data_IF_320418716405
#
_entry.id   IF_320418716405
#
_cell.length_a   1.000
_cell.length_b   1.000
_cell.length_c   1.000
_cell.angle_alpha   90.00
_cell.angle_beta   90.00
_cell.angle_gamma   90.00
#
_symmetry.space_group_name_H-M   'P 1'
#
loop_
_entity.id
_entity.type
_entity.pdbx_description
1 polymer ?
#
# COMPACT_ATOMS: atom_id res chain seq x y z
N UNK A 1 18.08 6.37 56.59
CA UNK A 1 19.37 6.88 56.25
C UNK A 1 19.41 6.04 54.97
N UNK A 2 19.30 7.06 53.73
CA UNK A 2 18.45 8.09 53.40
C UNK A 2 19.78 8.93 53.04
N UNK A 3 19.99 9.37 52.13
CA UNK A 3 20.73 10.38 50.90
C UNK A 3 19.94 10.31 49.52
N UNK A 4 18.88 11.22 49.34
CA UNK A 4 18.44 11.71 48.61
C UNK A 4 19.12 12.83 47.39
N UNK A 5 19.51 12.26 46.41
CA UNK A 5 19.95 13.98 45.51
C UNK A 5 19.25 14.00 44.33
N UNK A 6 18.67 15.13 44.10
CA UNK A 6 17.34 15.82 43.08
C UNK A 6 18.50 16.63 42.63
N UNK A 7 17.67 16.52 41.00
CA UNK A 7 18.48 17.53 40.30
C UNK A 7 17.79 18.38 40.18
N UNK A 8 17.22 19.63 40.24
CA UNK A 8 16.57 21.11 40.10
C UNK A 8 16.10 21.43 38.72
N UNK A 9 14.76 21.63 38.86
CA UNK A 9 14.78 22.80 37.51
C UNK A 9 14.24 24.00 37.60
N UNK A 10 14.89 24.92 37.19
CA UNK A 10 14.25 26.02 36.66
C UNK A 10 14.67 27.30 35.66
N UNK A 11 13.68 27.70 34.72
CA UNK A 11 14.04 28.84 34.11
C UNK A 11 13.12 28.71 32.62
N UNK A 12 12.30 29.88 32.89
CA UNK A 12 11.49 30.26 31.84
C UNK A 12 11.92 31.84 31.17
N UNK A 13 11.06 31.48 29.49
CA UNK A 13 10.87 31.77 28.78
C UNK A 13 11.74 33.48 28.07
N UNK A 14 12.05 33.46 27.30
CA UNK A 14 11.95 34.54 26.18
C UNK A 14 11.18 34.18 24.74
N UNK A 15 10.19 35.36 24.46
CA UNK A 15 9.17 35.28 23.24
C UNK A 15 9.03 37.02 23.31
N UNK A 16 9.95 37.43 22.12
CA UNK A 16 10.01 38.10 21.02
C UNK A 16 9.45 38.03 19.12
N UNK A 17 8.75 37.52 18.76
CA UNK A 17 7.80 38.42 17.78
C UNK A 17 8.60 38.92 16.62
N UNK A 18 8.24 37.87 15.55
CA UNK A 18 8.54 38.81 14.23
C UNK A 18 6.88 38.03 13.81
N UNK A 19 6.49 39.25 13.46
CA UNK A 19 4.90 38.91 12.72
C UNK A 19 4.65 39.11 11.24
N UNK A 20 4.59 38.16 10.49
CA UNK A 20 3.97 38.15 8.94
C UNK A 20 2.59 37.55 8.73
N UNK A 21 1.67 38.51 8.17
CA UNK A 21 0.65 38.47 8.54
C UNK A 21 -0.47 37.28 7.44
N UNK A 22 -1.90 37.03 8.43
CA UNK A 22 -2.49 36.40 7.31
C UNK A 22 -2.86 36.61 6.45
N UNK A 23 -3.17 36.21 5.61
CA UNK A 23 -4.37 36.21 3.93
C UNK A 23 -3.82 34.77 3.69
N UNK A 24 -4.28 33.50 3.09
CA UNK A 24 -6.32 33.68 3.22
C UNK A 24 -6.43 32.31 2.66
N UNK A 25 -7.35 32.34 2.50
CA UNK A 25 -7.93 30.74 1.66
C UNK A 25 -7.04 29.59 1.09
N UNK A 26 -7.46 28.58 2.40
CA UNK A 26 -7.18 27.42 1.32
C UNK A 26 -7.00 25.99 2.37
N UNK A 27 -8.19 25.93 3.31
CA UNK A 27 -8.70 24.58 3.97
C UNK A 27 -9.77 24.13 3.37
N UNK A 28 -9.99 24.20 1.93
CA UNK A 28 -10.84 23.03 0.84
C UNK A 28 -10.18 22.45 -0.24
N UNK A 29 -9.02 22.77 0.00
CA UNK A 29 -8.03 21.99 -1.69
C UNK A 29 -7.08 20.72 -1.25
N UNK A 30 -6.50 20.56 0.07
CA UNK A 30 -6.29 19.52 0.32
C UNK A 30 -7.10 18.22 0.83
N UNK A 31 -8.03 18.02 1.06
CA UNK A 31 -8.72 16.93 1.37
C UNK A 31 -9.69 16.37 -0.16
N UNK A 32 -9.60 17.06 -0.80
CA UNK A 32 -10.18 16.59 -2.57
C UNK A 32 -8.76 15.67 -2.83
N UNK A 33 -7.62 16.08 -2.57
CA UNK A 33 -6.50 15.43 -3.46
C UNK A 33 -5.92 14.34 -2.94
N UNK A 34 -6.14 13.81 -1.72
CA UNK A 34 -5.90 12.36 -1.53
C UNK A 34 -7.46 11.51 -1.50
N UNK A 35 -8.30 11.97 -2.02
CA UNK A 35 -9.31 11.04 -2.72
C UNK A 35 -8.98 10.66 -4.21
N UNK A 36 -8.14 11.21 -4.64
CA UNK A 36 -7.87 10.44 -5.81
C UNK A 36 -6.40 9.63 -5.90
N UNK A 37 -5.63 9.53 -4.84
CA UNK A 37 -4.63 8.47 -4.87
C UNK A 37 -4.62 7.42 -4.82
N UNK A 38 -6.03 7.02 -4.91
CA UNK A 38 -6.72 5.26 -5.10
C UNK A 38 -7.76 4.79 -5.81
N UNK A 39 -8.00 5.89 -6.79
CA UNK A 39 -9.55 6.22 -7.29
C UNK A 39 -9.17 7.29 -9.19
N UNK A 40 -7.97 7.19 -9.47
CA UNK A 40 -7.64 8.01 -10.65
C UNK A 40 -6.67 6.99 -10.82
N UNK A 41 -6.34 6.76 -12.40
CA UNK A 41 -4.67 6.51 -13.15
C UNK A 41 -3.96 7.09 -12.12
N UNK A 42 -2.94 6.22 -11.88
CA UNK A 42 -1.31 6.98 -11.63
C UNK A 42 -1.04 6.82 -12.90
N UNK A 43 -0.79 8.12 -13.60
CA UNK A 43 -0.10 8.70 -14.83
C UNK A 43 1.10 8.07 -14.61
N UNK A 44 1.50 7.28 -14.32
CA UNK A 44 2.46 6.57 -15.04
C UNK A 44 1.84 5.95 -16.41
N UNK A 45 2.60 6.79 -17.45
CA UNK A 45 1.68 6.67 -18.91
C UNK A 45 1.31 5.40 -19.70
N UNK A 46 2.34 4.40 -18.82
CA UNK A 46 2.44 3.40 -19.38
C UNK A 46 2.69 2.49 -18.01
N UNK A 47 2.76 0.83 -18.28
CA UNK A 47 3.54 -0.21 -17.43
C UNK A 47 4.56 -0.04 -16.84
N UNK A 48 5.46 0.14 -18.10
CA UNK A 48 6.86 0.40 -18.33
C UNK A 48 7.65 1.68 -17.55
N UNK A 49 6.90 2.42 -17.23
CA UNK A 49 7.17 3.42 -16.31
C UNK A 49 7.01 3.47 -14.91
N UNK A 50 6.25 2.29 -14.66
CA UNK A 50 6.37 1.52 -13.61
C UNK A 50 7.09 0.51 -13.25
N UNK A 51 7.77 -0.42 -14.00
CA UNK A 51 9.20 -1.07 -14.26
C UNK A 51 10.08 -0.40 -13.85
N UNK A 52 10.29 1.16 -14.78
CA UNK A 52 11.34 1.96 -14.91
C UNK A 52 11.42 2.52 -13.45
N UNK A 53 10.47 2.98 -12.49
CA UNK A 53 11.08 3.21 -11.22
C UNK A 53 10.81 2.04 -10.12
N UNK A 54 10.06 0.85 -10.47
CA UNK A 54 10.46 -0.18 -9.53
C UNK A 54 12.31 -0.17 -9.78
N UNK A 55 12.76 -0.38 -11.26
CA UNK A 55 14.47 -0.66 -11.55
C UNK A 55 15.28 0.50 -10.60
N UNK A 56 14.79 1.76 -10.54
CA UNK A 56 15.31 2.73 -9.99
C UNK A 56 15.57 2.86 -8.53
N UNK A 57 14.60 2.09 -8.14
CA UNK A 57 14.82 1.91 -6.42
C UNK A 57 15.54 0.75 -6.42
N UNK A 58 15.88 0.28 -6.79
CA UNK A 58 17.72 -1.10 -6.59
C UNK A 58 16.66 -2.45 -5.68
N UNK A 59 15.23 -2.12 -5.72
CA UNK A 59 15.09 -3.50 -5.38
C UNK A 59 14.54 -4.74 -6.07
N UNK A 60 14.43 -4.12 -7.23
CA UNK A 60 14.21 -4.73 -8.81
C UNK A 60 14.91 -4.99 -9.68
N UNK A 61 15.40 -6.15 -10.32
CA UNK A 61 16.38 -5.93 -11.59
C UNK A 61 15.33 -6.55 -13.08
N UNK A 62 15.39 -5.91 -13.76
CA UNK A 62 15.02 -6.66 -15.14
C UNK A 62 16.21 -7.60 -15.95
N UNK A 63 16.02 -8.84 -15.97
CA UNK A 63 16.71 -9.76 -16.78
C UNK A 63 16.76 -9.37 -18.25
N UNK A 64 17.93 -9.64 -18.58
CA UNK A 64 18.41 -10.01 -19.57
C UNK A 64 16.96 -10.61 -21.03
N UNK A 65 16.29 -11.31 -19.80
CA UNK A 65 14.79 -12.12 -20.68
C UNK A 65 13.70 -11.00 -20.60
N UNK A 66 13.89 -9.73 -20.35
CA UNK A 66 12.81 -8.81 -19.48
C UNK A 66 12.01 -9.13 -19.21
N UNK A 67 12.96 -10.48 -17.94
CA UNK A 67 11.67 -10.43 -16.89
C UNK A 67 11.95 -9.62 -15.41
N UNK A 68 11.03 -9.39 -14.28
CA UNK A 68 11.26 -8.85 -13.18
C UNK A 68 11.72 -9.57 -12.22
N UNK A 69 12.66 -9.53 -11.45
CA UNK A 69 13.52 -10.33 -10.05
C UNK A 69 13.48 -9.30 -9.25
N UNK A 70 13.04 -9.83 -8.12
CA UNK A 70 13.62 -9.02 -6.42
C UNK A 70 15.22 -9.56 -6.18
N UNK A 71 15.83 -8.50 -6.59
CA UNK A 71 17.19 -8.30 -5.66
C UNK A 71 17.15 -8.96 -4.47
N UNK A 72 18.19 -10.41 -4.47
CA UNK A 72 18.19 -10.94 -3.49
C UNK A 72 18.49 -10.18 -1.47
N UNK A 73 19.64 -8.98 -2.00
CA UNK A 73 19.88 -8.64 -0.57
C UNK A 73 18.24 -7.80 -0.28
N UNK A 74 17.89 -7.56 -1.24
CA UNK A 74 16.85 -6.39 -0.85
C UNK A 74 15.49 -7.57 -0.20
N UNK A 75 15.34 -8.81 -0.90
CA UNK A 75 14.53 -9.56 -0.13
C UNK A 75 15.14 -10.17 1.14
N UNK A 76 15.88 -10.12 1.48
CA UNK A 76 16.41 -10.23 3.16
C UNK A 76 16.00 -9.36 3.95
N UNK A 77 16.53 -7.88 3.43
CA UNK A 77 16.48 -7.23 4.41
C UNK A 77 14.54 -6.61 4.22
N UNK A 78 13.91 -6.80 3.36
CA UNK A 78 12.79 -6.59 3.56
C UNK A 78 11.75 -7.69 4.34
N UNK A 79 12.54 -9.14 4.51
CA UNK A 79 11.46 -10.55 5.08
C UNK A 79 12.28 -9.88 6.72
N UNK A 80 13.28 -9.81 6.94
CA UNK A 80 13.97 -9.35 8.26
C UNK A 80 13.07 -8.47 8.57
N UNK A 81 12.69 -6.98 8.11
CA UNK A 81 12.41 -5.83 8.91
C UNK A 81 10.48 -6.17 9.13
N UNK A 82 10.28 -6.90 8.28
CA UNK A 82 8.69 -7.62 7.95
C UNK A 82 8.14 -8.31 9.44
N UNK A 83 9.32 -9.43 9.45
CA UNK A 83 9.43 -10.09 10.88
C UNK A 83 9.44 -9.30 12.31
N UNK A 84 10.73 -8.44 12.08
CA UNK A 84 10.77 -7.29 13.14
C UNK A 84 9.63 -6.81 13.38
N UNK A 85 8.79 -5.90 12.28
CA UNK A 85 7.71 -4.99 12.75
C UNK A 85 6.46 -6.24 13.21
N UNK A 86 6.30 -6.95 12.66
CA UNK A 86 5.06 -7.93 12.80
C UNK A 86 5.51 -8.96 14.36
N UNK A 87 6.72 -9.22 14.69
CA UNK A 87 6.89 -9.82 16.05
C UNK A 87 7.25 -8.34 16.92
N UNK A 88 7.27 -7.53 16.87
CA UNK A 88 7.25 -6.35 18.01
C UNK A 88 6.30 -5.66 18.16
N UNK A 89 5.10 -5.97 17.43
CA UNK A 89 3.51 -5.63 16.66
C UNK A 89 3.42 -3.74 16.49
N UNK A 90 4.88 -3.16 16.14
CA UNK A 90 5.29 -1.93 15.84
C UNK A 90 4.70 -0.82 14.90
N UNK A 91 3.64 -1.87 13.97
CA UNK A 91 3.24 -1.46 12.26
C UNK A 91 2.76 0.45 13.15
N UNK A 92 1.87 0.44 14.25
CA UNK A 92 1.37 1.93 13.96
C UNK A 92 2.17 2.85 14.36
N UNK A 93 3.44 2.16 15.26
CA UNK A 93 4.74 3.65 15.49
C UNK A 93 5.33 3.23 14.03
N UNK A 94 5.65 2.78 12.86
CA UNK A 94 6.22 2.36 12.42
C UNK A 94 5.32 3.44 11.00
N UNK A 95 4.17 3.07 10.55
CA UNK A 95 3.25 4.15 9.90
C UNK A 95 3.46 5.31 10.39
N UNK A 96 3.40 5.73 11.40
CA UNK A 96 3.50 7.12 12.07
C UNK A 96 4.70 7.76 11.84
N UNK A 97 5.63 6.81 11.64
CA UNK A 97 7.27 7.88 11.40
C UNK A 97 7.57 8.10 10.05
N UNK A 98 6.74 7.13 8.81
CA UNK A 98 6.47 7.09 7.62
C UNK A 98 5.83 8.75 6.96
N UNK A 99 4.69 9.07 8.04
CA UNK A 99 3.89 9.98 7.68
C UNK A 99 4.56 11.48 8.59
N UNK A 100 5.58 11.39 9.07
CA UNK A 100 5.61 12.36 10.01
C UNK A 100 5.09 12.91 11.16
N UNK A 101 3.51 12.12 11.51
CA UNK A 101 3.15 12.23 12.38
C UNK A 101 2.90 11.37 14.05
N UNK A 102 2.38 11.71 14.87
CA UNK A 102 2.21 11.64 15.72
C UNK A 102 1.40 10.30 16.08
N UNK A 103 2.04 9.51 16.30
CA UNK A 103 1.17 7.96 16.37
C UNK A 103 -0.13 7.60 16.99
N UNK A 104 -0.18 8.71 18.58
CA UNK A 104 -1.67 8.76 19.17
C UNK A 104 -2.31 9.58 18.42
N UNK A 105 -2.55 10.42 17.14
CA UNK A 105 -3.41 10.70 16.75
C UNK A 105 -3.85 9.46 15.03
N UNK A 106 -3.08 8.74 15.20
CA UNK A 106 -3.22 7.62 14.27
C UNK A 106 -4.33 6.44 14.36
N UNK A 107 -5.21 6.28 14.28
CA UNK A 107 -5.67 5.34 14.24
C UNK A 107 -6.10 3.88 13.13
N UNK A 108 -5.85 2.58 13.36
CA UNK A 108 -6.35 1.53 12.06
C UNK A 108 -7.66 1.08 12.38
N UNK A 109 -8.29 0.87 11.47
CA UNK A 109 -9.20 0.15 12.04
C UNK A 109 -9.51 -0.79 10.22
N UNK A 110 -10.48 -1.80 10.79
CA UNK A 110 -10.75 -2.76 9.27
C UNK A 110 -12.58 -1.75 9.28
N UNK A 111 -12.20 -1.51 8.07
CA UNK A 111 -13.79 -0.96 6.93
C UNK A 111 -13.68 -1.57 5.77
N UNK A 112 -15.14 -1.30 5.13
CA UNK A 112 -15.73 -2.15 4.23
C UNK A 112 -14.66 -2.00 2.90
N UNK A 113 -13.60 -1.10 2.53
CA UNK A 113 -12.87 -0.88 1.59
C UNK A 113 -11.59 -1.23 2.05
N UNK A 114 -11.00 -1.90 3.31
CA UNK A 114 -10.35 -2.41 3.61
C UNK A 114 -9.24 -2.00 4.78
N UNK A 115 -8.30 -2.38 5.38
CA UNK A 115 -7.49 -1.88 6.20
C UNK A 115 -7.30 -0.51 6.48
N UNK A 116 -7.46 -0.03 7.23
CA UNK A 116 -7.65 2.26 7.03
C UNK A 116 -6.52 2.48 7.98
N UNK A 117 -5.93 3.49 7.68
CA UNK A 117 -5.09 4.64 8.68
C UNK A 117 -6.27 5.98 8.53
N UNK A 118 -6.75 6.16 9.68
CA UNK A 118 -7.23 7.68 9.85
C UNK A 118 -6.11 8.51 10.89
N UNK A 119 -6.12 9.65 10.43
CA UNK A 119 -5.65 11.10 11.63
C UNK A 119 -6.45 12.05 11.79
N UNK A 120 -6.89 11.93 12.60
CA UNK A 120 -8.09 13.49 13.40
C UNK A 120 -9.41 13.60 12.14
N UNK A 121 -9.64 11.64 11.93
CA UNK A 121 -10.53 11.53 11.22
C UNK A 121 -10.54 11.45 9.54
N UNK A 122 -9.24 12.15 9.26
CA UNK A 122 -9.13 12.16 7.77
C UNK A 122 -8.17 10.62 7.68
N UNK A 123 -8.75 10.22 6.42
CA UNK A 123 -7.89 9.24 5.85
C UNK A 123 -6.34 9.56 5.41
N UNK A 124 -5.68 8.91 5.94
CA UNK A 124 -4.30 8.93 5.61
C UNK A 124 -4.06 7.83 4.84
N UNK A 125 -4.26 6.57 5.19
CA UNK A 125 -3.99 5.50 3.76
C UNK A 125 -4.85 4.36 4.00
N UNK A 126 -4.64 3.35 2.89
CA UNK A 126 -5.61 2.38 2.84
C UNK A 126 -4.87 1.10 2.17
N UNK A 127 -5.10 -0.17 2.73
CA UNK A 127 -4.81 -1.47 2.45
C UNK A 127 -5.79 -2.33 2.00
N UNK A 128 -5.22 -3.20 1.48
CA UNK A 128 -6.43 -4.59 1.44
C UNK A 128 -6.48 -5.72 2.72
N UNK A 129 -5.50 -5.20 3.60
CA UNK A 129 -5.42 -6.22 4.61
C UNK A 129 -4.18 -5.66 5.76
N UNK A 130 -4.36 -5.39 6.87
CA UNK A 130 -3.04 -5.48 7.68
C UNK A 130 -1.68 -5.70 6.75
N UNK A 131 -2.12 -7.47 6.50
CA UNK A 131 -1.16 -8.13 5.98
C UNK A 131 0.13 -7.20 4.48
N UNK A 132 -0.70 -6.37 4.20
CA UNK A 132 -0.50 -5.54 2.96
C UNK A 132 0.24 -4.54 3.58
N UNK A 133 -0.60 -3.74 4.62
CA UNK A 133 0.34 -2.77 5.53
C UNK A 133 1.76 -3.14 5.92
N UNK A 134 1.51 -4.71 6.47
CA UNK A 134 2.72 -4.83 6.87
C UNK A 134 4.26 -4.56 5.77
N UNK A 135 3.86 -5.54 5.23
CA UNK A 135 4.14 -5.60 3.44
C UNK A 135 4.90 -4.20 2.92
N UNK A 136 4.11 -3.18 2.84
CA UNK A 136 4.65 -1.79 2.31
C UNK A 136 5.76 -1.50 4.06
N UNK A 137 5.49 -1.12 4.92
CA UNK A 137 5.89 -0.54 6.01
C UNK A 137 7.66 -1.24 5.83
N UNK A 138 8.07 -2.41 5.74
CA UNK A 138 8.81 -3.02 5.66
C UNK A 138 9.58 -2.57 4.81
N UNK A 139 9.23 -2.30 3.37
CA UNK A 139 9.25 -2.30 2.47
C UNK A 139 10.06 -0.68 2.27
N UNK A 140 8.89 -0.28 2.96
CA UNK A 140 9.72 1.41 2.84
C UNK A 140 10.43 1.84 3.41
N UNK A 141 10.90 0.81 4.53
CA UNK A 141 11.92 0.99 5.48
C UNK A 141 12.99 0.66 5.37
N UNK A 142 13.26 -0.67 4.09
CA UNK A 142 14.33 -0.58 3.42
C UNK A 142 14.58 -0.02 2.39
N UNK A 143 13.96 0.46 1.70
CA UNK A 143 14.01 1.78 0.45
C UNK A 143 14.54 2.91 0.92
N UNK A 144 14.28 3.53 2.21
CA UNK A 144 14.77 5.06 2.73
C UNK A 144 16.24 5.07 3.40
N UNK A 145 16.56 3.56 3.85
CA UNK A 145 17.87 3.42 3.99
C UNK A 145 18.88 3.21 2.85
N UNK A 146 18.25 2.69 1.85
CA UNK A 146 18.88 2.36 0.33
C UNK A 146 19.56 3.28 -0.93
N UNK A 147 18.54 3.81 -0.93
CA UNK A 147 18.47 4.84 -2.01
C UNK A 147 18.39 6.26 -2.06
N UNK A 148 18.79 6.84 -2.61
CA UNK A 148 18.84 8.32 -3.19
C UNK A 148 17.79 8.76 -4.50
N UNK A 149 17.07 7.63 -4.06
CA UNK A 149 15.88 7.81 -5.92
C UNK A 149 14.52 7.87 -4.64
N UNK A 150 14.45 6.76 -3.81
CA UNK A 150 13.37 6.86 -2.97
C UNK A 150 13.09 8.06 -2.55
N UNK A 151 13.61 9.24 -1.69
CA UNK A 151 13.51 10.35 -1.35
C UNK A 151 13.07 11.40 -2.67
N UNK A 152 13.51 10.74 -3.59
CA UNK A 152 13.34 11.66 -5.17
C UNK A 152 11.85 11.56 -5.58
N UNK A 153 11.27 10.21 -5.32
CA UNK A 153 9.66 9.71 -5.66
C UNK A 153 8.64 10.72 -4.77
N UNK A 154 7.58 11.36 -5.66
CA UNK A 154 6.68 11.89 -4.75
C UNK A 154 5.12 10.61 -4.26
N UNK A 155 4.35 10.98 -3.13
CA UNK A 155 3.44 10.12 -2.52
C UNK A 155 2.83 8.86 -3.18
N UNK A 156 2.45 9.10 -4.31
CA UNK A 156 1.59 8.39 -5.38
C UNK A 156 2.88 7.76 -6.37
N UNK A 157 4.07 8.08 -6.35
CA UNK A 157 4.94 6.97 -7.06
C UNK A 157 5.47 6.02 -6.03
N UNK A 158 5.65 6.85 -4.83
CA UNK A 158 6.26 5.69 -3.54
C UNK A 158 4.94 4.36 -3.19
N UNK A 159 4.13 5.14 -3.28
CA UNK A 159 2.62 3.93 -3.35
C UNK A 159 2.33 3.18 -4.46
N UNK A 160 3.00 3.39 -5.51
CA UNK A 160 2.56 2.34 -6.65
C UNK A 160 3.78 1.69 -6.74
N UNK A 161 4.72 1.60 -6.54
CA UNK A 161 6.46 0.90 -5.66
C UNK A 161 6.07 -0.44 -4.91
N UNK A 162 5.10 0.37 -3.75
CA UNK A 162 5.48 -0.52 -2.53
C UNK A 162 3.81 -1.74 -3.00
N UNK A 163 2.29 -1.01 -3.52
CA UNK A 163 2.00 -1.64 -4.23
C UNK A 163 2.70 -3.02 -5.26
N UNK A 164 3.20 -2.57 -5.71
CA UNK A 164 3.79 -3.75 -7.35
C UNK A 164 5.00 -4.59 -6.56
N UNK A 165 5.79 -3.91 -5.77
CA UNK A 165 6.85 -5.29 -4.36
C UNK A 165 5.59 -6.17 -3.78
N UNK A 166 4.28 -5.73 -3.49
CA UNK A 166 3.63 -7.04 -3.11
C UNK A 166 3.43 -8.15 -4.25
N UNK A 167 3.57 -8.32 -5.12
CA UNK A 167 3.93 -9.30 -6.46
C UNK A 167 4.92 -9.85 -5.94
N UNK A 168 5.93 -10.00 -5.40
CA UNK A 168 7.19 -10.75 -5.25
C UNK A 168 6.93 -10.75 -3.77
N UNK A 169 6.07 -10.96 -3.06
CA UNK A 169 5.76 -11.76 -1.76
C UNK A 169 5.72 -13.39 -2.07
N UNK A 170 6.64 -13.72 -1.27
CA UNK A 170 6.62 -15.58 -1.26
C UNK A 170 5.99 -15.94 -0.47
N UNK A 171 5.42 -15.78 0.90
CA UNK A 171 5.02 -15.74 2.27
C UNK A 171 3.81 -15.04 2.68
N UNK A 172 2.67 -14.87 3.65
CA UNK A 172 1.60 -13.99 4.19
C UNK A 172 2.91 -12.95 4.95
N UNK A 173 2.54 -11.97 4.74
CA UNK A 173 3.33 -11.15 5.77
C UNK A 173 2.54 -11.51 7.71
N UNK A 174 1.19 -11.59 7.40
CA UNK A 174 0.37 -12.26 8.41
C UNK A 174 0.64 -13.46 9.59
N UNK A 175 0.87 -14.68 8.70
CA UNK A 175 1.05 -15.41 9.25
C UNK A 175 1.70 -16.91 8.88
N UNK A 176 2.71 -16.54 7.84
CA UNK A 176 3.79 -17.09 7.03
C UNK A 176 3.26 -18.56 6.23
N UNK A 177 1.96 -18.28 6.35
CA UNK A 177 1.03 -19.22 5.05
C UNK A 177 1.51 -18.75 3.74
N UNK A 178 1.21 -19.80 2.65
CA UNK A 178 1.06 -19.72 1.25
C UNK A 178 0.17 -18.93 0.60
N UNK A 179 0.76 -17.76 -0.34
CA UNK A 179 -0.01 -16.90 -0.82
C UNK A 179 -0.21 -17.80 -2.60
N UNK A 180 -1.30 -17.86 -3.11
CA UNK A 180 -1.94 -18.29 -3.94
C UNK A 180 -2.53 -17.41 -4.92
N UNK A 181 -2.73 -17.09 -6.06
CA UNK A 181 -3.09 -16.09 -7.26
C UNK A 181 -4.88 -16.66 -6.69
N UNK A 182 -5.68 -16.24 -7.04
CA UNK A 182 -7.09 -16.06 -6.53
C UNK A 182 -7.50 -14.80 -8.08
N UNK A 183 -7.93 -16.17 -8.66
CA UNK A 183 -9.19 -15.03 -9.32
C UNK A 183 -10.73 -14.56 -8.94
N UNK A 184 -10.60 -13.14 -8.45
CA UNK A 184 -11.71 -12.76 -7.77
C UNK A 184 -12.96 -13.19 -8.99
N UNK A 185 -14.36 -13.75 -8.44
CA UNK A 185 -15.01 -14.35 -9.64
C UNK A 185 -15.60 -12.93 -10.25
N UNK A 186 -15.54 -13.07 -11.39
CA UNK A 186 -15.78 -11.81 -12.00
C UNK A 186 -17.68 -11.86 -12.08
N UNK A 187 -17.98 -10.48 -11.60
CA UNK A 187 -19.65 -10.88 -11.48
C UNK A 187 -20.08 -10.84 -12.64
N UNK A 188 -20.39 -11.61 -12.64
CA UNK A 188 -21.47 -12.04 -14.34
C UNK A 188 -22.75 -11.69 -13.41
N UNK A 189 -23.19 -10.01 -13.58
CA UNK A 189 -24.62 -9.93 -13.43
C UNK A 189 -24.59 -9.49 -15.42
N UNK A 190 -24.69 -10.67 -15.34
CA UNK A 190 -25.59 -11.02 -16.78
C UNK A 190 -27.29 -10.77 -16.14
N UNK A 191 -28.07 -9.42 -16.33
CA UNK A 191 -29.51 -9.77 -15.55
C UNK A 191 -29.88 -10.42 -16.44
N UNK A 192 -30.61 -11.13 -15.95
CA UNK A 192 -31.77 -12.44 -16.16
C UNK A 192 -32.73 -11.32 -17.34
N UNK A 193 -32.42 -10.98 -18.52
CA UNK A 193 -33.85 -10.63 -19.11
C UNK A 193 -34.70 -12.13 -19.88
N UNK A 194 -35.80 -12.06 -18.35
CA UNK A 194 -36.90 -12.90 -18.91
C UNK A 194 -37.58 -12.43 -20.04
N UNK A 195 -37.99 -13.30 -21.22
CA UNK A 195 -38.67 -13.66 -21.86
C UNK A 195 -38.29 -13.61 -23.49
N UNK A 196 -38.25 -14.63 -24.44
CA UNK A 196 -38.95 -15.30 -24.96
C UNK A 196 -38.22 -16.10 -26.35
N UNK A 197 -39.18 -17.54 -25.92
CA UNK A 197 -38.99 -18.58 -26.60
C UNK A 197 -37.61 -19.26 -27.47
N UNK A 198 -37.36 -20.53 -27.74
CA UNK A 198 -36.42 -21.46 -28.18
C UNK A 198 -36.55 -21.06 -29.60
N UNK A 199 -34.97 -21.08 -30.49
CA UNK A 199 -35.16 -21.67 -31.44
C UNK A 199 -33.64 -22.43 -31.54
N UNK A 200 -33.15 -23.81 -31.84
CA UNK A 200 -32.76 -24.87 -32.30
C UNK A 200 -32.06 -24.96 -32.82
N UNK A 201 -30.74 -24.57 -33.24
CA UNK A 201 -29.65 -25.00 -33.75
C UNK A 201 -27.93 -24.43 -33.61
N UNK A 202 -27.45 -24.32 -33.08
CA UNK A 202 -26.10 -24.97 -33.42
C UNK A 202 -24.51 -24.95 -32.29
N UNK A 203 -23.77 -25.99 -32.62
CA UNK A 203 -22.62 -26.36 -31.65
C UNK A 203 -21.82 -25.69 -31.24
N UNK A 204 -21.51 -25.72 -29.98
CA UNK A 204 -19.67 -25.62 -29.32
C UNK A 204 -18.76 -26.39 -29.65
N UNK A 205 -17.62 -26.11 -29.81
CA UNK A 205 -16.70 -25.04 -29.66
C UNK A 205 -15.49 -25.41 -30.65
N UNK A 206 -14.83 -24.37 -30.43
CA UNK A 206 -13.46 -24.52 -29.80
C UNK A 206 -13.21 -23.48 -28.91
N UNK A 207 -12.23 -23.86 -27.75
CA UNK A 207 -11.31 -23.13 -26.97
C UNK A 207 -10.95 -21.61 -27.93
N UNK A 208 -11.34 -20.51 -27.25
CA UNK A 208 -10.50 -19.17 -27.02
C UNK A 208 -10.81 -19.06 -25.76
N UNK A 209 -9.80 -19.88 -25.17
CA UNK A 209 -9.32 -18.84 -23.88
C UNK A 209 -8.46 -17.48 -24.41
N UNK A 210 -9.58 -16.15 -24.78
CA UNK A 210 -9.10 -15.16 -25.03
C UNK A 210 -8.66 -14.90 -22.88
N UNK A 211 -7.42 -14.77 -23.18
CA UNK A 211 -6.57 -14.44 -22.12
C UNK A 211 -6.82 -13.00 -21.76
N UNK A 212 -7.70 -12.57 -21.26
CA UNK A 212 -8.74 -11.40 -20.55
C UNK A 212 -7.84 -11.11 -19.75
N UNK A 213 -6.76 -9.89 -19.82
CA UNK A 213 -6.10 -9.95 -18.52
C UNK A 213 -6.60 -10.12 -17.06
N UNK A 214 -6.00 -11.44 -16.51
CA UNK A 214 -7.19 -11.83 -15.45
C UNK A 214 -6.80 -10.83 -14.24
N UNK A 215 -8.09 -10.38 -13.27
CA UNK A 215 -8.14 -9.86 -12.29
C UNK A 215 -7.29 -10.32 -11.13
N UNK A 216 -5.79 -9.89 -10.95
CA UNK A 216 -5.07 -10.72 -10.13
C UNK A 216 -5.10 -10.72 -8.66
N UNK A 217 -5.66 -11.07 -7.89
CA UNK A 217 -5.95 -11.25 -6.25
C UNK A 217 -4.77 -12.10 -5.60
N UNK A 218 -3.93 -11.32 -4.74
CA UNK A 218 -2.75 -12.41 -4.08
C UNK A 218 -3.44 -12.15 -2.50
N UNK A 219 -4.10 -13.74 -1.86
CA UNK A 219 -4.24 -13.78 -1.27
C UNK A 219 -3.93 -14.94 -0.21
N UNK A 220 -3.71 -15.08 1.09
CA UNK A 220 -3.16 -16.28 1.76
C UNK A 220 -4.03 -17.41 1.94
N UNK A 221 -3.39 -18.32 1.75
CA UNK A 221 -4.39 -20.12 1.88
C UNK A 221 -4.94 -20.19 3.05
N UNK A 222 -4.03 -19.83 4.43
CA UNK A 222 -4.15 -19.60 5.77
C UNK A 222 -5.17 -18.86 6.30
N UNK A 223 -4.74 -17.69 5.98
CA UNK A 223 -5.91 -16.65 6.71
C UNK A 223 -6.63 -15.70 5.72
N UNK A 224 -6.29 -15.98 4.63
CA UNK A 224 -7.67 -15.07 3.60
C UNK A 224 -7.08 -14.35 3.28
N UNK A 225 -6.32 -13.20 4.31
CA UNK A 225 -6.24 -12.12 3.79
C UNK A 225 -5.41 -11.86 2.62
N UNK A 226 -5.77 -10.43 1.56
CA UNK A 226 -5.97 -9.73 0.68
C UNK A 226 -4.76 -8.97 0.31
N UNK A 227 -3.33 -9.33 -0.28
CA UNK A 227 -2.04 -8.26 -0.22
C UNK A 227 -2.48 -7.44 -1.73
N UNK A 228 -3.02 -7.61 -2.63
CA UNK A 228 -2.90 -6.79 -3.91
C UNK A 228 -4.63 -6.75 -4.06
N UNK A 229 -5.13 -5.65 -4.04
CA UNK A 229 -6.77 -5.42 -5.01
C UNK A 229 -6.24 -4.58 -5.83
N UNK A 230 -7.68 -5.37 -6.83
CA UNK A 230 -7.79 -4.36 -7.64
C UNK A 230 -8.31 -2.87 -7.53
N UNK A 231 -8.06 -1.88 -8.33
CA UNK A 231 -9.13 -0.33 -7.90
C UNK A 231 -10.23 -0.82 -7.97
N UNK A 232 -11.48 -0.50 -7.67
CA UNK A 232 -13.32 -0.80 -7.64
C UNK A 232 -13.01 0.22 -8.92
N UNK A 233 -13.91 -0.37 -9.60
CA UNK A 233 -14.73 0.23 -10.61
C UNK A 233 -15.55 1.84 -9.65
N UNK A 234 -15.06 2.90 -9.59
CA UNK A 234 -16.74 3.94 -9.26
C UNK A 234 -17.30 4.07 -9.87
N UNK A 235 -18.53 3.75 -9.44
CA UNK A 235 -19.88 4.30 -10.08
C UNK A 235 -20.06 5.73 -10.65
#
# INVERSE_FOLDING_TARGET
MDATETATLEGVADRDSLLIPATGNGGKETTSQLRNALDSDTSLDSTDDLVTLLCATIAVERTESGQLRLEPSFRTDWTDRLLEIRERETHLETLAAHLEIDARRLELSVEPDGFVATCDRDRVGCWPSNAALLADLAAASVLEVRGENWHALDGDERGAVLTALRLFLEWCPNCDGEIHETELPTGSLAGESTGLLPDSSRQSPPNSLESTGGDLALACASCGVMFVRKPYAAE
#
